data_IF_401258028221
#
_entry.id   IF_401258028221
#
_cell.length_a   1.000
_cell.length_b   1.000
_cell.length_c   1.000
_cell.angle_alpha   90.00
_cell.angle_beta   90.00
_cell.angle_gamma   90.00
#
_symmetry.space_group_name_H-M   'P 1'
#
loop_
_entity.id
_entity.type
_entity.pdbx_description
1 polymer ?
#
# COMPACT_ATOMS: atom_id res chain seq x y z
N UNK A 1 5.44 14.90 11.82
CA UNK A 1 6.93 14.70 12.02
C UNK A 1 7.91 14.96 11.12
N UNK A 2 8.89 15.73 10.75
CA UNK A 2 9.19 15.84 9.37
C UNK A 2 10.63 14.36 9.45
N UNK A 3 10.36 12.76 10.12
CA UNK A 3 11.26 12.16 10.17
C UNK A 3 10.68 10.88 8.96
N UNK A 4 11.76 10.36 8.63
CA UNK A 4 11.43 8.92 8.23
C UNK A 4 11.54 8.06 8.59
N UNK A 5 11.70 7.93 9.92
CA UNK A 5 11.45 6.93 10.92
C UNK A 5 11.29 7.36 12.06
N UNK A 6 10.11 6.05 12.91
CA UNK A 6 9.78 6.60 14.63
C UNK A 6 9.58 5.26 14.82
N UNK A 7 11.00 5.18 15.91
CA UNK A 7 11.02 4.39 16.78
C UNK A 7 9.51 3.85 17.81
N UNK A 8 9.56 2.93 17.15
CA UNK A 8 7.86 2.50 18.31
C UNK A 8 8.21 1.38 19.56
N UNK A 9 7.96 0.61 20.18
CA UNK A 9 8.08 -0.08 21.49
C UNK A 9 7.46 -1.93 20.97
N UNK A 10 7.11 -2.13 19.96
CA UNK A 10 6.98 -3.37 19.63
C UNK A 10 7.80 -4.12 18.76
N UNK A 11 7.85 -5.27 19.22
CA UNK A 11 8.25 -6.12 17.70
C UNK A 11 8.13 -6.08 16.50
N UNK A 12 7.17 -4.65 16.09
CA UNK A 12 6.90 -5.13 14.86
C UNK A 12 7.62 -3.80 13.90
N UNK A 13 7.96 -4.08 13.00
CA UNK A 13 8.74 -3.30 11.76
C UNK A 13 8.09 -3.06 10.71
N UNK A 14 7.33 -1.73 9.86
CA UNK A 14 6.81 -1.51 9.35
C UNK A 14 7.53 -0.86 8.24
N UNK A 15 7.52 -0.72 7.18
CA UNK A 15 8.48 -0.47 5.81
C UNK A 15 7.97 -0.48 4.88
N UNK A 16 7.59 0.89 4.59
CA UNK A 16 7.53 1.41 2.80
C UNK A 16 8.65 0.71 1.96
N UNK A 17 8.57 -0.36 1.73
CA UNK A 17 9.61 -0.86 0.00
C UNK A 17 9.18 -0.90 -1.02
N UNK A 18 10.43 0.00 -1.37
CA UNK A 18 11.16 0.42 -2.76
C UNK A 18 11.37 -0.69 -3.87
N UNK A 19 10.57 -0.71 -4.78
CA UNK A 19 10.56 -1.79 -5.91
C UNK A 19 11.97 -1.23 -7.02
N UNK A 20 12.33 -0.32 -6.74
CA UNK A 20 13.48 0.16 -8.06
C UNK A 20 14.47 0.08 -7.37
N UNK A 21 15.21 -0.72 -8.29
CA UNK A 21 16.54 -1.32 -8.37
C UNK A 21 16.73 -2.86 -7.52
N UNK A 22 15.07 -3.28 -7.41
CA UNK A 22 14.87 -4.48 -6.84
C UNK A 22 15.32 -4.24 -5.10
N UNK A 23 15.29 -2.91 -4.88
CA UNK A 23 16.08 -2.87 -3.27
C UNK A 23 15.41 -3.74 -2.52
N UNK A 24 13.65 -3.63 -2.60
CA UNK A 24 13.02 -4.37 -1.39
C UNK A 24 13.14 -5.88 -1.42
N UNK A 25 13.91 -6.24 -2.41
CA UNK A 25 14.06 -7.86 -2.40
C UNK A 25 15.24 -8.10 -1.02
N UNK A 26 15.86 -7.02 -0.51
CA UNK A 26 16.88 -7.00 0.73
C UNK A 26 15.69 -7.33 2.26
N UNK A 27 14.30 -7.32 1.72
CA UNK A 27 13.94 -7.54 2.82
C UNK A 27 13.18 -9.01 3.09
N UNK A 28 12.91 -9.16 4.20
CA UNK A 28 12.40 -10.86 4.42
C UNK A 28 10.51 -10.81 5.28
N UNK A 29 10.09 -10.18 4.75
CA UNK A 29 8.39 -9.78 5.29
C UNK A 29 7.60 -11.19 5.92
N UNK A 30 7.10 -10.54 6.78
CA UNK A 30 6.42 -12.20 7.33
C UNK A 30 4.83 -11.27 7.38
N UNK A 31 4.34 -10.26 6.85
CA UNK A 31 3.37 -9.81 6.21
C UNK A 31 3.43 -8.82 5.26
N UNK A 32 2.85 -9.04 3.48
CA UNK A 32 3.12 -8.68 2.91
C UNK A 32 2.14 -7.43 1.84
N UNK A 33 2.23 -6.24 2.31
CA UNK A 33 1.16 -5.81 1.12
C UNK A 33 1.37 -4.82 -0.26
N UNK A 34 0.65 -5.48 -1.20
CA UNK A 34 1.10 -5.33 -2.39
C UNK A 34 -0.69 -4.50 -3.20
N UNK A 35 -0.84 -3.05 -3.07
CA UNK A 35 -1.74 -2.19 -3.27
C UNK A 35 -2.06 -2.41 -4.91
N UNK A 36 -0.96 -2.21 -5.76
CA UNK A 36 -1.48 -2.44 -7.36
C UNK A 36 0.32 -2.55 -7.90
N UNK A 37 0.25 -3.15 -9.27
CA UNK A 37 1.55 -3.26 -10.32
C UNK A 37 1.23 -2.90 -11.09
N UNK A 38 2.13 -2.11 -11.81
CA UNK A 38 1.80 -0.68 -12.90
C UNK A 38 3.12 -0.88 -13.93
N UNK A 39 3.70 -0.86 -15.00
CA UNK A 39 4.72 -0.33 -15.47
C UNK A 39 5.74 1.03 -15.01
N UNK A 40 6.32 0.83 -14.39
CA UNK A 40 6.83 2.17 -13.73
C UNK A 40 8.33 1.80 -13.67
N UNK A 41 9.38 2.48 -13.41
CA UNK A 41 10.98 2.24 -13.58
C UNK A 41 11.53 1.97 -14.92
N UNK A 42 10.82 1.96 -16.00
CA UNK A 42 11.31 1.65 -17.27
C UNK A 42 12.89 1.97 -17.38
N UNK A 43 13.18 2.66 -16.71
CA UNK A 43 14.91 3.07 -17.04
C UNK A 43 15.96 1.53 -16.50
N UNK A 44 14.96 0.93 -15.67
CA UNK A 44 15.49 -0.45 -15.03
C UNK A 44 14.76 -1.32 -15.40
N UNK A 45 13.90 -1.91 -15.03
CA UNK A 45 12.86 -2.48 -15.55
C UNK A 45 12.64 -2.94 -17.07
N UNK A 46 12.76 -3.59 -17.54
CA UNK A 46 12.29 -4.12 -19.33
C UNK A 46 10.90 -4.05 -19.91
N UNK A 47 9.82 -4.27 -18.87
CA UNK A 47 8.89 -4.21 -18.92
C UNK A 47 7.97 -4.53 -17.78
N UNK A 48 6.25 -4.52 -17.65
CA UNK A 48 5.78 -5.13 -16.73
C UNK A 48 5.48 -6.48 -15.72
N UNK A 49 6.15 -7.54 -16.86
CA UNK A 49 6.74 -8.92 -16.83
C UNK A 49 7.70 -9.11 -15.87
N UNK A 50 8.87 -8.17 -16.22
CA UNK A 50 9.94 -8.10 -15.39
C UNK A 50 9.85 -7.50 -13.93
N UNK A 51 8.71 -6.29 -13.83
CA UNK A 51 8.37 -5.80 -12.44
C UNK A 51 7.02 -6.85 -11.69
N UNK A 52 6.69 -7.67 -12.17
CA UNK A 52 5.95 -8.97 -11.69
C UNK A 52 6.85 -9.99 -11.42
N UNK A 53 7.59 -10.11 -12.20
CA UNK A 53 8.84 -11.41 -11.31
C UNK A 53 9.38 -10.78 -10.38
N UNK A 54 9.67 -9.34 -10.25
CA UNK A 54 10.05 -8.78 -8.92
C UNK A 54 9.71 -8.93 -7.68
N UNK A 55 8.48 -8.69 -8.02
CA UNK A 55 7.66 -8.83 -6.73
C UNK A 55 6.72 -10.38 -6.51
N UNK A 56 7.22 -11.14 -7.02
CA UNK A 56 6.81 -12.29 -7.25
C UNK A 56 8.19 -13.00 -6.98
N UNK A 57 9.26 -12.53 -6.87
CA UNK A 57 10.90 -13.23 -5.88
C UNK A 57 10.57 -12.47 -5.06
N UNK A 58 9.75 -11.35 -3.78
CA UNK A 58 9.76 -11.12 -2.86
C UNK A 58 8.59 -11.59 -1.83
N UNK A 59 7.22 -11.90 -3.08
CA UNK A 59 6.39 -12.80 -2.67
C UNK A 59 6.95 -14.28 -1.93
N UNK A 60 7.74 -14.86 -2.62
CA UNK A 60 8.11 -15.73 -2.06
C UNK A 60 9.58 -16.15 -1.11
N UNK A 61 9.10 -15.08 -0.78
CA UNK A 61 10.03 -14.76 0.78
C UNK A 61 9.22 -14.87 2.01
N UNK A 62 7.63 -15.21 1.62
CA UNK A 62 6.83 -15.12 2.63
C UNK A 62 6.92 -16.20 3.51
N UNK A 63 6.53 -16.36 4.36
CA UNK A 63 6.33 -18.30 5.46
C UNK A 63 5.66 -18.43 5.32
N UNK A 64 5.22 -19.84 5.52
CA UNK A 64 3.91 -20.47 5.30
C UNK A 64 2.93 -19.78 6.49
N UNK A 65 3.21 -19.21 7.54
CA UNK A 65 2.73 -19.04 8.71
C UNK A 65 2.64 -17.30 8.34
N UNK A 66 2.97 -16.75 7.25
CA UNK A 66 2.75 -15.13 6.86
C UNK A 66 1.82 -14.64 6.33
N UNK A 67 1.44 -13.73 5.78
CA UNK A 67 0.11 -13.04 4.95
C UNK A 67 0.46 -11.97 3.72
N UNK A 68 0.08 -12.16 2.60
CA UNK A 68 -0.23 -11.84 1.49
C UNK A 68 -1.58 -10.74 1.69
N UNK A 69 -1.58 -9.50 1.07
CA UNK A 69 -2.99 -8.54 1.53
C UNK A 69 -2.63 -7.69 0.01
N UNK A 70 -4.15 -8.10 -0.93
CA UNK A 70 -3.40 -8.00 -2.13
C UNK A 70 -4.63 -7.33 -2.41
N UNK A 71 -5.32 -7.08 -3.47
CA UNK A 71 -6.12 -7.52 -4.66
C UNK A 71 -6.55 -8.64 -5.63
N UNK A 72 -7.14 -9.48 -5.04
CA UNK A 72 -6.90 -10.75 -5.88
C UNK A 72 -7.82 -10.70 -7.38
N UNK A 73 -8.15 -9.48 -7.48
CA UNK A 73 -9.14 -9.33 -9.03
C UNK A 73 -7.99 -8.76 -10.05
N UNK A 74 -6.84 -8.32 -9.24
CA UNK A 74 -5.89 -7.52 -10.22
C UNK A 74 -5.23 -8.28 -10.72
N UNK A 75 -5.18 -8.48 -12.47
CA UNK A 75 -4.39 -9.18 -13.77
C UNK A 75 -3.08 -9.26 -13.48
N UNK A 76 -2.59 -7.97 -12.75
CA UNK A 76 -1.08 -7.69 -13.08
C UNK A 76 -0.80 -8.55 -11.33
N UNK A 77 -1.17 -8.69 -10.39
CA UNK A 77 -0.84 -9.67 -9.45
C UNK A 77 -1.18 -11.31 -10.13
N UNK A 78 -1.49 -11.64 -10.54
CA UNK A 78 -1.64 -13.43 -11.01
C UNK A 78 -0.18 -14.02 -10.94
N UNK A 79 1.02 -13.69 -11.24
CA UNK A 79 2.17 -14.05 -10.84
C UNK A 79 2.57 -14.15 -9.55
N UNK A 80 2.36 -13.21 -8.75
CA UNK A 80 2.53 -13.10 -7.19
C UNK A 80 1.53 -13.91 -6.52
N UNK A 81 0.37 -14.40 -6.73
CA UNK A 81 -0.45 -14.92 -6.03
C UNK A 81 -0.34 -16.16 -6.17
N UNK A 82 -0.15 -16.17 -7.69
CA UNK A 82 0.37 -18.14 -7.70
C UNK A 82 1.85 -18.33 -6.90
N UNK A 83 2.91 -17.42 -6.54
CA UNK A 83 4.23 -17.61 -6.08
C UNK A 83 3.75 -17.61 -4.53
N UNK A 84 2.97 -16.49 -3.82
CA UNK A 84 2.48 -16.92 -2.73
C UNK A 84 1.73 -17.98 -2.02
N UNK A 85 1.25 -18.58 -3.21
CA UNK A 85 0.12 -20.11 -2.90
C UNK A 85 0.85 -21.51 -2.83
N UNK A 86 1.98 -20.90 -3.23
CA UNK A 86 3.33 -22.10 -3.52
C UNK A 86 4.13 -21.92 -1.91
N UNK A 87 4.11 -20.59 -1.54
CA UNK A 87 4.46 -20.34 -0.16
C UNK A 87 3.82 -21.27 0.88
N UNK A 88 3.04 -21.44 0.54
CA UNK A 88 1.59 -21.48 1.69
C UNK A 88 1.05 -20.82 2.57
N UNK A 89 1.69 -19.43 2.19
CA UNK A 89 1.13 -18.51 3.30
C UNK A 89 -0.48 -17.93 2.69
N UNK A 90 -1.24 -17.37 3.82
CA UNK A 90 -2.28 -16.76 3.70
C UNK A 90 -2.73 -15.52 2.58
N UNK A 91 -3.12 -15.29 1.90
CA UNK A 91 -3.71 -14.35 1.11
C UNK A 91 -5.10 -14.08 1.06
N UNK A 92 -4.59 -12.44 1.78
CA UNK A 92 -6.08 -11.62 2.25
C UNK A 92 -6.35 -10.83 1.03
N UNK A 93 -7.77 -10.99 0.42
CA UNK A 93 -8.14 -9.87 -0.62
C UNK A 93 -8.81 -8.90 0.27
N UNK A 94 -8.30 -7.54 0.14
CA UNK A 94 -8.55 -6.68 1.10
C UNK A 94 -9.98 -5.88 0.50
N UNK A 95 -10.17 -6.28 -0.68
CA UNK A 95 -11.24 -5.85 -1.54
C UNK A 95 -12.69 -6.23 -0.77
N UNK A 96 -12.46 -7.20 0.04
CA UNK A 96 -13.19 -7.79 0.57
C UNK A 96 -13.76 -7.37 1.89
N UNK A 97 -12.58 -6.56 2.48
CA UNK A 97 -13.08 -5.92 3.59
C UNK A 97 -13.62 -4.93 3.32
N UNK A 98 -14.98 -4.43 4.41
CA UNK A 98 -16.30 -3.78 4.22
C UNK A 98 -15.60 -2.28 4.52
N UNK A 99 -16.29 -1.25 4.13
CA UNK A 99 -15.63 -0.02 3.57
C UNK A 99 -17.01 0.71 4.48
N UNK A 100 -17.53 0.92 5.42
CA UNK A 100 -18.65 1.49 6.26
C UNK A 100 -17.97 2.59 7.12
N UNK A 101 -16.81 2.71 6.78
CA UNK A 101 -16.17 4.56 7.47
C UNK A 101 -15.59 5.23 6.60
N UNK A 102 -15.36 6.63 7.59
CA UNK A 102 -14.99 7.55 6.56
C UNK A 102 -13.89 8.25 6.80
N UNK A 103 -13.39 8.13 6.22
CA UNK A 103 -11.95 8.74 6.08
C UNK A 103 -11.67 10.62 6.15
N UNK A 104 -10.62 11.06 6.67
CA UNK A 104 -10.41 12.51 6.27
C UNK A 104 -9.75 12.72 5.13
N UNK A 105 -8.96 12.23 4.72
CA UNK A 105 -8.82 12.05 3.30
C UNK A 105 -9.81 11.19 2.19
N UNK A 106 -9.54 12.39 0.72
CA UNK A 106 -10.30 11.81 0.19
C UNK A 106 -10.11 10.75 -1.41
N UNK A 107 -10.74 10.07 -2.09
CA UNK A 107 -10.05 9.53 -3.10
C UNK A 107 -10.23 7.74 -2.95
N UNK A 108 -10.69 7.32 -4.28
CA UNK A 108 -10.97 5.89 -3.71
C UNK A 108 -9.79 4.89 -3.49
N UNK A 109 -8.67 5.42 -3.90
CA UNK A 109 -7.53 4.70 -3.79
C UNK A 109 -7.29 4.62 -2.35
N UNK A 110 -7.25 5.84 -1.32
CA UNK A 110 -7.41 5.95 -0.25
C UNK A 110 -8.28 4.61 0.72
N UNK A 111 -9.80 4.55 0.10
CA UNK A 111 -10.38 3.70 0.55
C UNK A 111 -9.63 2.21 0.42
N UNK A 112 -8.89 2.29 -0.71
CA UNK A 112 -8.17 0.39 -0.60
C UNK A 112 -7.29 0.35 -0.20
N UNK A 113 -6.23 1.33 0.22
CA UNK A 113 -5.58 1.70 1.33
C UNK A 113 -5.63 1.23 2.67
N UNK A 114 -6.84 2.10 3.39
CA UNK A 114 -7.39 1.65 4.47
C UNK A 114 -7.76 0.44 5.05
N UNK A 115 -8.65 -0.09 3.18
CA UNK A 115 -8.87 -1.71 3.59
C UNK A 115 -7.62 -2.29 3.81
N UNK A 116 -6.24 -2.32 3.08
CA UNK A 116 -5.08 -3.20 2.89
C UNK A 116 -4.72 -3.10 4.64
N UNK A 117 -4.70 -1.59 4.92
CA UNK A 117 -4.51 -1.76 6.64
C UNK A 117 -5.35 -2.56 7.48
N UNK A 118 -6.88 -2.44 7.81
CA UNK A 118 -7.64 -3.61 8.15
C UNK A 118 -7.46 -4.47 8.16
N UNK A 119 -6.68 -5.42 6.72
CA UNK A 119 -6.28 -6.36 6.69
C UNK A 119 -5.28 -7.20 7.43
N UNK A 120 -3.92 -6.19 7.44
CA UNK A 120 -3.02 -6.16 8.26
C UNK A 120 -3.04 -5.93 9.87
N UNK A 121 -4.17 -5.21 10.68
CA UNK A 121 -4.80 -5.29 11.89
C UNK A 121 -5.54 -6.47 11.95
N UNK A 122 -6.00 -7.64 11.40
CA UNK A 122 -7.04 -8.39 11.28
C UNK A 122 -5.90 -9.13 11.73
N UNK A 123 -4.74 -9.08 10.68
CA UNK A 123 -3.94 -10.65 11.21
C UNK A 123 -3.00 -10.57 12.01
N UNK A 124 -2.42 -9.20 12.55
CA UNK A 124 -2.28 -8.81 13.98
C UNK A 124 -2.95 -9.07 15.02
N UNK A 125 -4.06 -9.58 14.46
CA UNK A 125 -5.44 -9.53 15.79
C UNK A 125 -5.93 -8.29 16.51
N UNK A 126 -5.41 -7.09 15.99
CA UNK A 126 -5.67 -6.20 16.60
C UNK A 126 -7.68 -5.49 16.85
N UNK A 127 -7.94 -5.25 17.67
CA UNK A 127 -9.08 -4.66 17.82
C UNK A 127 -9.69 -3.99 16.65
N UNK A 128 -10.89 -4.65 15.68
CA UNK A 128 -11.12 -3.44 15.01
C UNK A 128 -11.74 -2.06 15.16
N UNK A 129 -12.48 -2.12 15.81
CA UNK A 129 -12.83 -0.60 16.44
C UNK A 129 -11.85 0.34 16.29
N UNK A 130 -10.48 -0.17 17.10
CA UNK A 130 -9.01 1.06 17.38
C UNK A 130 -8.54 1.29 15.76
N UNK A 131 -8.15 -0.06 15.11
CA UNK A 131 -7.80 0.13 14.21
C UNK A 131 -8.78 0.96 13.03
N UNK A 132 -10.09 1.07 12.81
CA UNK A 132 -11.11 1.79 12.36
C UNK A 132 -11.35 3.13 12.95
N UNK A 133 -11.03 3.23 14.55
CA UNK A 133 -10.58 5.04 14.80
C UNK A 133 -9.39 5.46 14.20
N UNK A 134 -8.02 4.77 14.52
CA UNK A 134 -6.93 4.83 13.80
C UNK A 134 -6.96 5.59 12.30
N UNK A 135 -7.38 4.61 11.64
CA UNK A 135 -7.83 5.57 10.16
C UNK A 135 -8.83 6.38 9.96
N UNK A 136 -10.17 6.63 10.58
CA UNK A 136 -10.63 7.78 10.47
C UNK A 136 -10.50 8.80 11.09
N UNK A 137 -9.51 8.80 12.05
CA UNK A 137 -8.45 9.96 12.39
C UNK A 137 -6.84 9.91 11.92
N UNK A 138 -7.09 9.36 10.51
CA UNK A 138 -5.73 9.67 9.93
C UNK A 138 -6.03 10.60 8.81
N UNK A 139 -5.30 11.92 9.06
CA UNK A 139 -5.84 13.50 8.41
C UNK A 139 -4.02 13.36 7.26
N UNK A 140 -4.00 12.30 6.88
CA UNK A 140 -3.04 12.03 5.69
C UNK A 140 -1.37 12.28 5.75
N UNK A 141 -0.90 12.36 4.80
CA UNK A 141 0.80 11.83 4.75
C UNK A 141 1.00 13.65 3.92
N UNK A 142 2.21 13.62 4.28
CA UNK A 142 2.93 14.83 3.75
C UNK A 142 2.81 14.36 2.32
N UNK A 143 2.88 15.86 1.37
CA UNK A 143 2.38 15.32 -0.08
C UNK A 143 1.31 14.72 -0.82
N UNK A 144 0.45 14.37 0.00
CA UNK A 144 -0.61 13.08 -0.38
C UNK A 144 -1.77 13.96 -0.36
N UNK A 145 -2.30 14.81 -1.52
CA UNK A 145 -3.57 15.72 -1.48
C UNK A 145 -3.31 16.84 0.00
N UNK A 146 -2.39 16.94 0.24
CA UNK A 146 -1.92 18.02 1.23
C UNK A 146 -2.59 19.47 0.91
N UNK A 147 -3.57 20.12 2.06
CA UNK A 147 -3.76 21.51 1.49
C UNK A 147 -2.88 22.12 2.69
N UNK A 148 -2.78 22.81 1.20
CA UNK A 148 -1.45 24.52 1.94
C UNK A 148 -2.08 25.34 2.26
N UNK A 149 -3.09 25.80 1.39
CA UNK A 149 -3.72 27.41 2.24
C UNK A 149 -5.07 27.63 0.57
N UNK A 150 -5.11 28.66 0.80
CA UNK A 150 -6.05 29.68 -0.18
C UNK A 150 -5.03 30.72 -1.10
N UNK A 151 -5.45 30.77 -1.69
CA UNK A 151 -4.59 31.94 -2.46
C UNK A 151 -5.56 33.26 -2.47
N UNK A 152 -5.28 34.79 -2.53
CA UNK A 152 -5.66 35.42 -2.69
C UNK A 152 -7.52 35.71 -3.27
N UNK A 153 -7.17 35.23 -4.10
CA UNK A 153 -8.38 35.07 -4.70
C UNK A 153 -9.68 34.40 -4.60
N UNK A 154 -9.44 33.19 -3.62
CA UNK A 154 -9.85 32.18 -2.90
C UNK A 154 -9.88 30.57 -3.77
N UNK A 155 -8.75 30.55 -4.14
CA UNK A 155 -8.60 29.07 -4.60
C UNK A 155 -7.71 28.68 -3.57
N UNK A 156 -8.07 27.09 -3.67
CA UNK A 156 -7.48 25.76 -2.79
C UNK A 156 -6.20 25.70 -3.34
N UNK A 157 -4.96 25.45 -2.50
CA UNK A 157 -4.20 24.71 -2.94
C UNK A 157 -3.91 23.61 -2.06
N UNK A 158 -3.53 22.54 -3.45
CA UNK A 158 -3.12 21.17 -2.91
C UNK A 158 -1.92 21.07 -3.34
N UNK A 159 -1.02 20.28 -2.68
CA UNK A 159 0.64 19.49 -2.95
C UNK A 159 0.54 17.55 -3.15
N UNK A 160 0.74 17.71 -3.74
CA UNK A 160 1.05 15.88 -4.52
C UNK A 160 1.77 15.38 -5.07
N UNK A 161 2.28 14.68 -4.15
CA UNK A 161 3.44 13.74 -5.58
C UNK A 161 3.41 12.88 -6.23
N UNK A 162 1.86 12.86 -6.99
CA UNK A 162 1.93 11.64 -8.05
C UNK A 162 2.37 12.56 -8.91
N UNK A 163 3.38 11.71 -9.94
CA UNK A 163 3.86 11.83 -10.82
C UNK A 163 3.28 10.68 -12.24
N UNK A 164 2.82 9.59 -11.81
CA UNK A 164 2.85 8.64 -12.81
C UNK A 164 1.36 8.93 -13.07
N UNK A 165 0.71 8.69 -14.64
CA UNK A 165 -0.46 8.99 -15.12
C UNK A 165 -1.89 8.43 -14.06
N UNK A 166 -1.99 7.44 -13.51
CA UNK A 166 -2.66 6.30 -12.78
C UNK A 166 -2.67 7.29 -11.40
N UNK A 167 -1.38 7.73 -10.71
CA UNK A 167 -1.74 8.28 -9.76
C UNK A 167 -2.25 9.82 -9.75
N UNK A 168 -2.24 10.52 -11.17
CA UNK A 168 -2.75 12.14 -11.30
C UNK A 168 -4.01 11.75 -11.39
N UNK A 169 -4.06 10.73 -12.29
CA UNK A 169 -5.81 10.39 -12.39
C UNK A 169 -6.97 10.17 -11.01
N UNK A 170 -6.05 9.37 -10.34
CA UNK A 170 -6.60 9.03 -8.89
C UNK A 170 -6.58 10.41 -8.39
N UNK A 171 -5.94 11.30 -8.03
CA UNK A 171 -5.99 12.02 -7.25
C UNK A 171 -6.88 13.42 -7.80
N UNK A 172 -7.43 13.46 -9.26
CA UNK A 172 -7.94 14.36 -9.54
C UNK A 172 -9.31 14.06 -9.79
N UNK A 173 -9.39 12.53 -9.39
CA UNK A 173 -11.18 12.23 -9.44
C UNK A 173 -12.18 11.98 -8.07
#
# INVERSE_FOLDING_TARGET
SGANFIAGQSDLLIVEACEYRRSFLNLSPKILIITNIEADHLDYYRDLEDIQDAFAELASKLPSDGALICDKTDANLQPVLKMAEKTGCKIIDYKKIKTDFKLKIPGAHNIKNAQAALGVAAELHLLYHTALEALENFAGTWRRFEFKGETKTGAKVYDDYAHHPSEIRATLA
#
